data_IF_523361100715
#
_entry.id   IF_523361100715
#
_cell.length_a   1.000
_cell.length_b   1.000
_cell.length_c   1.000
_cell.angle_alpha   90.00
_cell.angle_beta   90.00
_cell.angle_gamma   90.00
#
_symmetry.space_group_name_H-M   'P 1'
#
loop_
_entity.id
_entity.type
_entity.pdbx_description
1 polymer ?
#
# COMPACT_ATOMS: atom_id res chain seq x y z
N UNK A 1 -53.98 9.07 -22.02
CA UNK A 1 -52.82 8.60 -22.74
C UNK A 1 -53.01 7.91 -23.42
N UNK A 2 -52.28 7.76 -24.49
CA UNK A 2 -52.67 6.36 -25.64
C UNK A 2 -51.83 5.34 -25.04
N UNK A 3 -52.30 4.38 -25.77
CA UNK A 3 -51.38 2.93 -25.60
C UNK A 3 -50.15 3.05 -25.63
N UNK A 4 -49.63 3.86 -27.03
CA UNK A 4 -47.92 4.04 -27.39
C UNK A 4 -47.16 4.67 -26.20
N UNK A 5 -48.00 5.49 -25.22
CA UNK A 5 -47.45 6.41 -24.60
C UNK A 5 -47.25 5.69 -22.93
N UNK A 6 -47.95 4.69 -23.06
CA UNK A 6 -48.18 3.64 -22.49
C UNK A 6 -46.92 2.53 -22.24
N UNK A 7 -47.05 2.07 -23.43
CA UNK A 7 -46.13 1.27 -24.05
C UNK A 7 -44.26 1.89 -24.22
N UNK A 8 -44.32 3.02 -24.38
CA UNK A 8 -43.14 4.23 -24.20
C UNK A 8 -42.32 3.99 -22.76
N UNK A 9 -43.67 4.42 -22.02
CA UNK A 9 -42.87 4.54 -20.37
C UNK A 9 -42.40 3.48 -19.86
N UNK A 10 -43.41 2.11 -20.37
CA UNK A 10 -43.24 1.00 -19.46
C UNK A 10 -41.85 0.31 -20.48
N UNK A 11 -41.34 0.65 -21.71
CA UNK A 11 -39.85 0.60 -22.04
C UNK A 11 -38.61 1.04 -21.56
N UNK A 12 -39.11 2.88 -20.98
CA UNK A 12 -38.15 3.34 -20.21
C UNK A 12 -37.90 3.16 -19.12
N UNK A 13 -39.24 2.72 -18.42
CA UNK A 13 -38.69 2.18 -16.57
C UNK A 13 -37.93 0.81 -17.14
N UNK A 14 -38.04 -0.20 -17.92
CA UNK A 14 -37.39 -1.46 -18.42
C UNK A 14 -35.85 -1.05 -18.41
N UNK A 15 -35.68 0.24 -19.05
CA UNK A 15 -34.11 0.62 -19.02
C UNK A 15 -33.72 0.76 -17.87
N UNK A 16 -34.26 1.91 -17.53
CA UNK A 16 -33.88 2.68 -16.14
C UNK A 16 -33.63 1.53 -15.05
N UNK A 17 -34.14 0.36 -15.08
CA UNK A 17 -34.04 -0.61 -14.03
C UNK A 17 -33.03 -1.46 -14.30
N UNK A 18 -32.36 -1.88 -15.61
CA UNK A 18 -31.26 -2.25 -16.37
C UNK A 18 -29.89 -1.79 -15.62
N UNK A 19 -30.29 -0.64 -15.66
CA UNK A 19 -29.04 0.61 -15.87
C UNK A 19 -28.71 0.16 -14.67
N UNK A 20 -30.04 0.59 -13.16
CA UNK A 20 -29.42 0.99 -12.05
C UNK A 20 -28.94 -0.90 -11.54
N UNK A 21 -29.30 -1.20 -12.04
CA UNK A 21 -29.29 -2.95 -11.35
C UNK A 21 -27.69 -2.99 -12.22
N UNK A 22 -27.04 -2.64 -13.23
CA UNK A 22 -25.72 -2.96 -13.93
C UNK A 22 -24.96 -2.16 -12.69
N UNK A 23 -25.32 -0.67 -12.83
CA UNK A 23 -24.47 0.32 -11.83
C UNK A 23 -24.22 -0.47 -10.39
N UNK A 24 -25.66 -0.90 -9.51
CA UNK A 24 -25.08 -1.21 -7.93
C UNK A 24 -23.71 -2.72 -8.14
N UNK A 25 -24.33 -3.28 -9.26
CA UNK A 25 -23.57 -4.81 -9.37
C UNK A 25 -21.69 -3.75 -9.51
N UNK A 26 -21.66 -3.16 -10.19
CA UNK A 26 -20.41 -2.18 -10.37
C UNK A 26 -19.60 -1.65 -9.01
N UNK A 27 -21.00 -1.38 -8.32
CA UNK A 27 -20.68 0.08 -7.30
C UNK A 27 -20.10 -1.13 -6.18
N UNK A 28 -20.35 -2.63 -6.05
CA UNK A 28 -20.58 -3.68 -5.20
C UNK A 28 -19.28 -4.49 -5.43
N UNK A 29 -18.53 -4.47 -6.32
CA UNK A 29 -17.91 -4.82 -7.11
C UNK A 29 -16.42 -3.96 -6.31
N UNK A 30 -16.56 -2.11 -7.00
CA UNK A 30 -15.61 -1.62 -6.45
C UNK A 30 -15.28 -1.58 -4.47
N UNK A 31 -17.10 -1.36 -3.93
CA UNK A 31 -16.73 -1.66 -2.29
C UNK A 31 -15.79 -2.82 -2.29
N UNK A 32 -15.71 -3.84 -2.85
CA UNK A 32 -15.21 -5.53 -2.32
C UNK A 32 -13.22 -4.91 -3.15
N UNK A 33 -13.23 -4.35 -3.69
CA UNK A 33 -12.10 -3.81 -4.02
C UNK A 33 -11.04 -2.98 -3.58
N UNK A 34 -11.92 -2.02 -3.18
CA UNK A 34 -11.60 -1.33 -2.24
C UNK A 34 -11.51 -1.65 -1.10
N UNK A 35 -12.45 -2.64 0.22
CA UNK A 35 -11.71 -3.34 1.30
C UNK A 35 -10.56 -3.79 0.47
N UNK A 36 -10.18 -4.65 0.73
CA UNK A 36 -9.37 -5.55 -0.05
C UNK A 36 -7.85 -4.47 -0.31
N UNK A 37 -7.66 -3.53 -0.56
CA UNK A 37 -7.19 -2.59 -0.61
C UNK A 37 -6.91 -1.94 0.60
N UNK A 38 -7.59 -1.33 1.70
CA UNK A 38 -7.70 -0.65 2.66
C UNK A 38 -6.80 -2.29 3.68
N UNK A 39 -7.30 -3.28 3.06
CA UNK A 39 -6.49 -4.58 4.19
C UNK A 39 -4.79 -4.49 4.05
N UNK A 40 -4.94 -4.67 2.49
CA UNK A 40 -3.17 -4.83 2.35
C UNK A 40 -2.32 -3.17 2.88
N UNK A 41 -3.41 -2.25 3.15
CA UNK A 41 -2.63 -0.91 3.02
C UNK A 41 -2.24 -1.03 4.94
N UNK A 42 -3.28 -1.99 5.80
CA UNK A 42 -2.80 -1.89 6.91
C UNK A 42 -2.02 -2.85 7.35
N UNK A 43 -1.58 -3.46 6.59
CA UNK A 43 -0.57 -5.11 6.64
C UNK A 43 0.88 -4.27 6.28
N UNK A 44 0.74 -3.57 5.20
CA UNK A 44 2.05 -3.01 4.83
C UNK A 44 2.48 -2.21 5.63
N UNK A 45 1.42 -1.42 6.62
CA UNK A 45 1.99 -0.46 7.39
C UNK A 45 2.59 -1.03 8.71
N UNK A 46 1.73 -1.78 9.03
CA UNK A 46 2.44 -3.04 10.33
C UNK A 46 3.86 -3.46 9.67
N UNK A 47 3.96 -4.30 8.69
CA UNK A 47 5.04 -4.45 8.21
C UNK A 47 6.12 -3.64 7.74
N UNK A 48 5.89 -1.81 7.74
CA UNK A 48 6.65 -0.81 7.77
C UNK A 48 7.05 -0.56 9.35
N UNK A 49 6.26 -0.61 10.16
CA UNK A 49 6.65 -0.15 11.49
C UNK A 49 7.29 -1.60 12.17
N UNK A 50 7.61 -3.03 11.82
CA UNK A 50 8.13 -3.72 12.61
C UNK A 50 9.80 -3.65 11.99
N UNK A 51 9.96 -3.35 10.45
CA UNK A 51 10.90 -2.84 9.69
C UNK A 51 11.43 -1.65 10.41
N UNK A 52 10.46 -0.89 10.96
CA UNK A 52 11.42 0.55 11.14
C UNK A 52 12.14 0.21 12.71
N UNK A 53 11.63 -0.73 13.07
CA UNK A 53 12.12 -0.88 14.31
C UNK A 53 13.04 -1.79 14.40
N UNK A 54 13.36 -3.21 13.72
CA UNK A 54 14.04 -4.11 13.10
C UNK A 54 15.58 -3.05 12.50
N UNK A 55 15.31 -1.80 11.88
CA UNK A 55 16.28 -1.01 11.62
C UNK A 55 16.83 -0.05 12.31
N UNK A 56 16.13 0.10 13.54
CA UNK A 56 16.62 1.32 14.50
C UNK A 56 17.58 -0.05 15.21
N UNK A 57 17.06 -0.85 15.90
CA UNK A 57 18.25 -2.12 16.11
C UNK A 57 19.17 -2.52 15.70
N UNK A 58 19.03 -2.43 14.01
CA UNK A 58 20.41 -2.78 13.53
C UNK A 58 21.71 -1.79 13.56
N UNK A 59 20.71 -0.41 13.33
CA UNK A 59 21.53 0.83 13.82
C UNK A 59 22.33 1.22 15.02
N UNK A 60 21.64 0.69 16.17
CA UNK A 60 22.28 0.62 16.88
C UNK A 60 23.36 -0.45 17.19
N UNK A 61 22.82 -1.61 16.79
CA UNK A 61 23.67 -3.02 16.97
C UNK A 61 25.20 -3.00 16.17
N UNK A 62 25.10 -2.38 14.94
CA UNK A 62 26.13 -1.60 13.99
C UNK A 62 27.00 -0.52 14.77
N UNK A 63 26.44 0.41 15.37
CA UNK A 63 27.06 1.24 16.33
C UNK A 63 28.10 0.95 17.36
N UNK A 64 27.26 0.07 18.43
CA UNK A 64 28.10 -0.40 19.19
C UNK A 64 28.88 -1.53 18.78
N UNK A 65 29.14 -2.14 17.80
CA UNK A 65 30.21 -3.70 17.23
C UNK A 65 31.11 -2.70 16.22
N UNK A 66 30.84 -1.24 15.79
CA UNK A 66 32.10 -0.84 15.23
C UNK A 66 32.86 0.03 17.08
N UNK A 67 32.07 -0.03 17.88
CA UNK A 67 32.63 1.28 18.84
C UNK A 67 33.80 -0.35 19.61
N UNK A 68 32.98 -1.06 19.80
CA UNK A 68 34.04 -2.46 20.37
C UNK A 68 35.10 -2.93 19.63
N UNK A 69 35.03 -3.44 18.07
CA UNK A 69 36.00 -3.02 17.10
C UNK A 69 36.44 -2.57 17.63
N UNK A 70 36.75 -1.14 17.48
CA UNK A 70 37.46 -0.32 17.06
C UNK A 70 38.48 -0.07 18.04
N UNK A 71 37.76 -0.01 19.44
CA UNK A 71 38.46 -0.15 20.32
C UNK A 71 39.88 -1.06 21.08
N UNK A 72 39.76 -1.68 20.11
CA UNK A 72 40.82 -3.32 20.16
C UNK A 72 41.83 -3.21 19.14
N UNK A 73 41.77 -2.16 18.35
CA UNK A 73 42.79 -1.94 17.18
C UNK A 73 44.14 -1.98 17.59
N UNK A 74 44.31 -1.22 18.94
CA UNK A 74 45.64 -1.19 19.08
C UNK A 74 46.40 -2.23 20.50
N UNK A 75 45.09 -3.60 20.91
CA UNK A 75 45.30 -4.50 21.36
C UNK A 75 46.54 -5.73 21.18
N UNK A 76 46.41 -5.67 19.49
CA UNK A 76 47.28 -6.69 18.47
C UNK A 76 48.34 -5.78 18.02
N UNK A 77 49.52 -6.44 17.72
CA UNK A 77 50.81 -6.05 17.06
C UNK A 77 51.51 -7.35 15.69
N UNK A 78 51.74 -6.31 15.09
CA UNK A 78 52.26 -6.91 13.79
C UNK A 78 51.31 -7.88 12.99
N UNK A 79 51.75 -8.99 12.10
CA UNK A 79 50.72 -9.77 11.47
C UNK A 79 49.20 -9.93 12.37
N UNK A 80 49.12 -10.04 13.75
CA UNK A 80 47.60 -10.34 14.09
C UNK A 80 47.14 -8.76 13.98
N UNK A 81 47.17 -7.87 13.88
CA UNK A 81 47.16 -6.50 14.05
C UNK A 81 46.49 -6.52 12.39
N UNK A 82 47.30 -6.44 11.56
CA UNK A 82 46.84 -6.74 9.76
C UNK A 82 45.42 -7.71 9.54
N UNK A 83 45.55 -8.82 10.36
CA UNK A 83 44.49 -9.80 9.91
C UNK A 83 43.20 -9.04 11.17
N UNK A 84 42.82 -8.63 12.48
CA UNK A 84 42.47 -8.05 13.24
C UNK A 84 41.46 -6.80 12.48
N UNK A 85 42.64 -6.13 11.53
CA UNK A 85 41.77 -4.88 10.69
C UNK A 85 41.16 -5.16 9.90
N UNK A 86 41.71 -6.33 8.90
CA UNK A 86 40.88 -6.70 7.92
C UNK A 86 39.40 -7.49 8.52
N UNK A 87 39.31 -8.05 9.58
CA UNK A 87 38.36 -8.57 9.75
C UNK A 87 37.26 -7.59 10.39
N UNK A 88 38.00 -6.63 10.70
CA UNK A 88 36.94 -5.42 11.20
C UNK A 88 36.19 -5.14 10.25
N UNK A 89 37.00 -4.52 9.42
CA UNK A 89 36.64 -3.80 7.74
C UNK A 89 35.45 -4.63 7.15
N UNK A 90 35.72 -5.79 7.37
CA UNK A 90 34.82 -6.91 6.78
C UNK A 90 33.35 -6.99 7.63
N UNK A 91 33.68 -6.43 8.88
CA UNK A 91 32.44 -7.00 9.41
C UNK A 91 31.33 -5.82 9.98
N UNK A 92 32.81 -4.55 10.13
CA UNK A 92 31.29 -3.25 9.63
C UNK A 92 30.76 -3.21 7.80
N UNK A 93 31.92 -3.56 6.88
CA UNK A 93 31.11 -3.72 5.62
C UNK A 93 29.65 -4.28 5.75
N UNK A 94 29.55 -5.45 5.95
CA UNK A 94 28.97 -6.44 5.90
C UNK A 94 27.32 -5.87 6.64
N UNK A 95 27.50 -5.50 7.47
CA UNK A 95 26.40 -4.59 8.91
C UNK A 95 26.06 -3.46 7.76
N UNK A 96 26.93 -2.66 6.99
CA UNK A 96 26.60 -1.56 6.32
C UNK A 96 25.59 -2.02 5.07
N UNK A 97 25.62 -3.02 4.24
CA UNK A 97 25.00 -3.94 3.50
C UNK A 97 23.83 -4.58 3.65
N UNK A 98 23.80 -4.88 5.38
CA UNK A 98 22.38 -5.03 5.74
C UNK A 98 21.68 -4.18 5.46
N UNK A 99 22.16 -3.02 6.33
CA UNK A 99 21.41 -2.06 7.09
C UNK A 99 20.91 -1.48 5.50
N UNK A 100 21.74 -1.07 4.44
CA UNK A 100 21.50 -0.54 3.43
C UNK A 100 20.52 -1.05 2.67
N UNK A 101 20.24 -2.61 2.90
CA UNK A 101 19.33 -3.85 2.05
C UNK A 101 17.52 -3.34 3.30
N UNK A 102 17.78 -2.81 4.25
CA UNK A 102 16.60 -2.90 4.54
C UNK A 102 16.32 -1.73 4.40
N UNK A 103 16.48 -0.72 4.12
CA UNK A 103 16.55 0.94 3.94
C UNK A 103 15.96 0.66 2.78
N UNK A 104 16.54 -0.14 1.72
CA UNK A 104 15.90 -0.42 0.17
C UNK A 104 14.34 -0.96 0.37
N UNK A 105 14.39 -2.06 1.23
CA UNK A 105 13.12 -2.62 1.35
C UNK A 105 11.92 -1.52 2.19
N UNK A 106 12.59 -1.01 3.38
CA UNK A 106 11.61 0.25 3.38
C UNK A 106 11.13 1.50 2.15
N UNK A 107 11.80 1.16 1.08
CA UNK A 107 11.47 2.51 0.20
C UNK A 107 10.39 1.74 -0.30
N UNK A 108 10.72 0.63 -1.17
CA UNK A 108 9.78 -0.29 -1.57
C UNK A 108 8.57 -0.42 -1.34
N UNK A 109 8.35 -0.92 0.14
CA UNK A 109 7.12 -0.51 0.90
C UNK A 109 6.47 0.70 0.97
N UNK A 110 7.10 1.71 1.37
CA UNK A 110 7.14 3.23 1.04
C UNK A 110 6.24 3.61 -0.03
N UNK A 111 6.91 2.78 -1.63
CA UNK A 111 6.17 3.32 -2.93
C UNK A 111 4.75 2.61 -2.75
N UNK A 112 4.86 1.06 -2.13
CA UNK A 112 3.60 0.00 -2.83
C UNK A 112 2.40 0.73 -1.96
N UNK A 113 2.71 1.58 -0.50
CA UNK A 113 1.62 2.36 0.09
C UNK A 113 1.25 3.40 -0.53
N UNK A 114 2.22 4.18 -1.09
CA UNK A 114 1.68 5.36 -2.26
C UNK A 114 1.07 4.70 -3.41
N UNK A 115 0.97 3.95 -3.92
CA UNK A 115 0.11 3.36 -5.10
C UNK A 115 -1.09 2.70 -4.50
N UNK A 116 -0.68 2.20 -3.56
CA UNK A 116 -2.32 2.03 -2.57
C UNK A 116 -3.53 2.28 -2.91
N UNK A 117 -2.47 3.62 -1.65
CA UNK A 117 -3.28 4.90 -1.40
C UNK A 117 -4.07 5.88 -2.31
N UNK A 118 -3.28 6.27 -4.05
CA UNK A 118 -3.78 6.71 -5.07
C UNK A 118 -4.81 5.76 -5.23
N UNK A 119 -4.21 4.05 -5.57
CA UNK A 119 -5.66 3.03 -5.93
C UNK A 119 -6.75 3.46 -5.26
N UNK A 120 -6.92 3.26 -3.50
CA UNK A 120 -7.95 3.82 -2.96
C UNK A 120 -8.23 5.36 -3.00
N UNK A 121 -7.96 6.50 -3.60
CA UNK A 121 -8.71 7.57 -3.84
C UNK A 121 -9.29 7.52 -5.41
N UNK A 122 -9.03 6.59 -5.85
CA UNK A 122 -9.85 6.39 -7.71
C UNK A 122 -11.04 5.65 -7.06
N UNK A 123 -10.77 4.26 -6.43
CA UNK A 123 -11.65 3.71 -6.12
C UNK A 123 -13.00 4.38 -5.39
N UNK A 124 -12.65 5.29 -4.44
CA UNK A 124 -13.46 6.67 -3.56
C UNK A 124 -14.41 7.29 -4.64
N UNK A 125 -13.37 7.60 -5.78
CA UNK A 125 -14.12 8.67 -6.65
C UNK A 125 -15.22 7.58 -7.55
N UNK A 126 -14.73 6.47 -7.87
CA UNK A 126 -15.42 5.59 -8.48
C UNK A 126 -16.31 5.36 -8.01
N UNK A 127 -16.85 5.04 -6.81
CA UNK A 127 -18.01 4.95 -5.73
C UNK A 127 -18.89 5.97 -5.39
N UNK A 128 -18.13 7.19 -5.36
CA UNK A 128 -18.89 8.34 -5.85
C UNK A 128 -19.95 8.52 -7.00
N UNK A 129 -19.23 8.25 -7.93
CA UNK A 129 -20.04 8.94 -9.31
C UNK A 129 -21.00 7.93 -9.70
N UNK A 130 -20.90 6.51 -8.99
CA UNK A 130 -21.64 5.61 -9.46
C UNK A 130 -22.96 5.73 -8.58
N UNK A 131 -22.59 6.16 -7.15
CA UNK A 131 -23.92 6.36 -6.18
C UNK A 131 -24.59 7.47 -6.89
N UNK A 132 -24.17 8.48 -7.36
CA UNK A 132 -24.34 9.94 -7.86
C UNK A 132 -25.60 9.31 -9.39
N UNK A 133 -25.05 8.47 -10.42
CA UNK A 133 -25.98 8.05 -11.69
C UNK A 133 -27.12 7.03 -11.14
N UNK A 134 -26.75 5.89 -10.34
CA UNK A 134 -27.86 5.35 -9.35
C UNK A 134 -28.96 6.37 -9.15
N UNK A 135 -28.57 7.21 -8.63
CA UNK A 135 -29.72 8.54 -7.80
C UNK A 135 -30.09 9.44 -8.60
N UNK A 136 -29.55 9.52 -9.65
CA UNK A 136 -29.96 10.17 -11.19
C UNK A 136 -31.32 9.39 -11.58
N UNK A 137 -30.41 7.99 -12.08
CA UNK A 137 -31.41 7.37 -12.38
C UNK A 137 -32.47 6.64 -11.95
N UNK A 138 -32.60 6.68 -10.64
CA UNK A 138 -34.09 6.64 -9.47
C UNK A 138 -34.60 7.56 -9.61
N UNK A 139 -34.21 8.89 -9.69
CA UNK A 139 -34.54 9.95 -9.74
C UNK A 139 -35.88 10.26 -11.07
N UNK A 140 -35.59 9.56 -12.22
CA UNK A 140 -35.64 9.46 -13.37
C UNK A 140 -36.50 8.65 -13.35
N UNK A 141 -36.72 7.27 -12.94
CA UNK A 141 -37.44 6.80 -12.57
C UNK A 141 -39.00 6.86 -11.76
N UNK A 142 -38.77 7.32 -10.85
CA UNK A 142 -39.76 8.19 -9.88
C UNK A 142 -40.32 9.36 -10.36
N UNK A 143 -40.19 10.02 -11.83
CA UNK A 143 -40.84 10.99 -12.89
C UNK A 143 -41.86 10.50 -13.84
N UNK A 144 -41.55 9.09 -13.78
CA UNK A 144 -42.15 8.48 -14.96
C UNK A 144 -43.65 7.82 -14.67
#
# INVERSE_FOLDING_TARGET
MSDKDKAFKAAQRRRLHTKISGERKQLSSKRNELRSVNEKLERLRDAKRDLNSSLDDLTRLQSKTNTVLTSDLSKFVGTRQGKYDRKVKDVTSELSKINGAHRANKELINEKIKELEQKKSNLQGSISDLNDAISISMSELGSL
#
